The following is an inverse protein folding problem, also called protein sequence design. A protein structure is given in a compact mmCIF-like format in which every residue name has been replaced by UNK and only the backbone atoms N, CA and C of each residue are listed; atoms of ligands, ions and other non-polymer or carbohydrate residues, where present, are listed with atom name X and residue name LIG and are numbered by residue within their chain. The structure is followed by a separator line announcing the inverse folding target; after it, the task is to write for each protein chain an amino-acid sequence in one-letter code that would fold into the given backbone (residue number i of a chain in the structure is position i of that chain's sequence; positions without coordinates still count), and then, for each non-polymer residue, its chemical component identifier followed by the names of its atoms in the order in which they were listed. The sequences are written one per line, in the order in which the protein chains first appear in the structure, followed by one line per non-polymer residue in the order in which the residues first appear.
data_IF_049917172788
#
_entry.id   IF_049917172788
#
_cell.length_a   1.000
_cell.length_b   1.000
_cell.length_c   1.000
_cell.angle_alpha   90.00
_cell.angle_beta   90.00
_cell.angle_gamma   90.00
#
_symmetry.space_group_name_H-M   'P 1'
#
loop_
_entity.id
_entity.type
_entity.pdbx_description
1 polymer ?
#
# COMPACT_ATOMS: atom_id res chain seq x y z
N UNK A 1 -13.65 -6.96 12.45
CA UNK A 1 -14.92 -7.71 12.20
C UNK A 1 -16.49 -7.37 12.65
N UNK A 2 -16.20 -6.73 13.90
CA UNK A 2 -17.62 -5.79 14.43
C UNK A 2 -17.99 -4.76 13.63
N UNK A 3 -17.34 -3.94 13.37
CA UNK A 3 -17.52 -3.14 12.43
C UNK A 3 -17.97 -3.43 10.97
N UNK A 4 -17.40 -4.38 10.25
CA UNK A 4 -17.65 -4.79 8.99
C UNK A 4 -19.34 -5.16 9.35
N UNK A 5 -19.08 -6.20 10.32
CA UNK A 5 -20.73 -7.02 10.76
C UNK A 5 -21.72 -5.78 10.42
N UNK A 6 -21.85 -4.52 11.90
CA UNK A 6 -22.95 -3.70 12.28
C UNK A 6 -22.92 -2.62 10.83
N UNK A 7 -21.94 -2.43 10.53
CA UNK A 7 -21.72 -1.27 9.39
C UNK A 7 -22.67 -1.97 7.98
N UNK A 8 -22.56 -3.34 7.91
CA UNK A 8 -22.80 -4.71 6.84
C UNK A 8 -21.76 -3.50 5.25
N UNK A 9 -20.64 -3.79 5.96
CA UNK A 9 -19.40 -3.63 4.72
C UNK A 9 -18.51 -4.55 4.98
N UNK A 10 -17.97 -4.95 4.04
CA UNK A 10 -17.47 -5.94 3.40
C UNK A 10 -15.78 -5.25 3.76
N UNK A 11 -14.67 -5.89 4.69
CA UNK A 11 -13.67 -5.21 5.02
C UNK A 11 -12.63 -5.97 5.02
N UNK A 12 -11.75 -6.11 3.87
CA UNK A 12 -10.54 -6.95 3.90
C UNK A 12 -9.07 -6.56 5.03
N UNK A 13 -8.90 -7.32 5.91
CA UNK A 13 -7.76 -7.10 6.52
C UNK A 13 -6.32 -7.13 5.90
N UNK A 14 -5.85 -5.96 6.62
CA UNK A 14 -4.26 -6.11 5.75
C UNK A 14 -3.39 -6.97 6.91
N UNK A 15 -2.11 -7.20 6.60
CA UNK A 15 -1.08 -7.99 7.67
C UNK A 15 -0.08 -6.86 7.02
N UNK A 16 0.99 -7.19 8.01
CA UNK A 16 2.34 -6.43 7.62
C UNK A 16 2.79 -5.19 8.56
N UNK A 17 3.72 -3.89 8.37
CA UNK A 17 3.93 -3.37 8.88
C UNK A 17 3.94 -1.77 8.53
N UNK A 18 3.85 -0.42 8.90
CA UNK A 18 4.07 0.62 8.34
C UNK A 18 4.55 0.89 8.63
N UNK A 19 5.09 2.68 8.33
CA UNK A 19 6.29 2.96 8.21
C UNK A 19 7.12 3.05 9.98
N UNK A 20 8.55 3.41 9.50
CA UNK A 20 9.37 3.15 10.55
C UNK A 20 9.04 3.80 12.25
N UNK A 21 8.42 4.79 12.00
CA UNK A 21 7.77 5.94 12.98
C UNK A 21 6.84 5.13 13.85
N UNK A 22 6.19 3.81 13.14
CA UNK A 22 5.34 3.62 13.82
C UNK A 22 6.02 2.41 14.69
N UNK A 23 6.91 2.00 14.94
CA UNK A 23 7.03 0.43 15.05
C UNK A 23 7.80 0.53 16.33
N UNK A 24 7.35 -0.46 16.97
CA UNK A 24 7.46 -1.14 18.25
C UNK A 24 8.76 -1.68 18.58
N UNK A 25 9.75 -1.32 19.37
CA UNK A 25 11.19 -1.74 19.88
C UNK A 25 11.38 -3.43 19.59
N UNK A 26 10.28 -4.31 20.14
CA UNK A 26 10.51 -5.57 19.62
C UNK A 26 10.49 -6.28 17.91
N UNK A 27 9.72 -4.79 17.08
CA UNK A 27 9.76 -5.26 16.03
C UNK A 27 10.89 -4.65 14.80
N UNK A 28 11.67 -4.05 15.83
CA UNK A 28 12.63 -2.91 15.31
C UNK A 28 13.70 -4.53 15.34
N UNK A 29 13.73 -4.76 16.63
CA UNK A 29 14.64 -5.89 16.47
C UNK A 29 14.87 -7.32 15.80
N UNK A 30 13.56 -7.44 15.34
CA UNK A 30 13.24 -8.64 14.33
C UNK A 30 14.17 -8.88 13.26
N UNK A 31 14.52 -9.56 12.69
CA UNK A 31 14.93 -9.56 11.47
C UNK A 31 14.37 -9.88 10.59
N UNK A 32 13.87 -9.23 8.64
CA UNK A 32 13.25 -10.19 7.71
C UNK A 32 12.53 -11.17 7.68
N UNK A 33 13.47 -12.23 7.96
CA UNK A 33 12.68 -13.65 8.29
C UNK A 33 11.61 -13.81 9.33
N UNK A 34 12.04 -13.51 10.30
CA UNK A 34 11.60 -12.84 11.66
C UNK A 34 9.60 -12.42 11.33
N UNK A 35 10.05 -11.25 11.13
CA UNK A 35 8.78 -10.50 10.22
C UNK A 35 8.26 -11.51 9.23
N UNK A 36 8.70 -11.76 8.09
CA UNK A 36 8.12 -12.59 7.10
C UNK A 36 7.15 -14.16 7.69
N UNK A 37 8.13 -14.53 8.65
CA UNK A 37 7.20 -15.71 9.84
C UNK A 37 6.23 -15.30 10.09
N UNK A 38 5.75 -14.40 10.94
CA UNK A 38 4.82 -13.63 11.44
C UNK A 38 3.55 -13.25 10.61
N UNK A 39 3.80 -12.71 9.70
CA UNK A 39 3.12 -12.22 8.37
C UNK A 39 2.47 -13.60 8.29
N UNK A 40 3.28 -14.55 7.58
CA UNK A 40 2.48 -15.61 6.62
C UNK A 40 1.69 -16.59 8.38
N UNK A 41 2.23 -16.44 9.47
CA UNK A 41 0.89 -16.85 10.50
C UNK A 41 0.20 -16.67 10.22
N UNK A 42 -0.12 -14.87 10.24
CA UNK A 42 -1.60 -14.35 10.10
C UNK A 42 -2.20 -14.44 9.15
N UNK A 43 -1.87 -14.69 8.21
CA UNK A 43 -2.86 -15.29 6.96
C UNK A 43 -2.75 -16.83 7.26
N UNK A 44 -1.98 -17.94 7.64
CA UNK A 44 -2.38 -19.38 7.89
C UNK A 44 -3.31 -19.49 9.14
N UNK A 45 -2.95 -19.06 10.23
CA UNK A 45 -3.59 -19.08 11.82
C UNK A 45 -4.36 -18.49 11.57
N UNK A 46 -4.41 -16.99 11.39
CA UNK A 46 -5.67 -15.83 11.50
C UNK A 46 -4.76 -15.21 13.13
N UNK A 47 -5.30 -14.27 13.22
CA UNK A 47 -5.34 -13.05 14.30
C UNK A 47 -6.21 -13.58 15.25
N UNK A 48 -6.21 -13.20 17.04
CA UNK A 48 -7.46 -13.00 17.73
C UNK A 48 -8.14 -11.98 17.47
N UNK A 49 -9.16 -12.01 17.37
CA UNK A 49 -9.61 -10.62 17.58
C UNK A 49 -10.79 -10.68 18.72
N UNK A 50 -10.15 -11.26 20.16
CA UNK A 50 -11.03 -11.42 21.14
C UNK A 50 -11.89 -12.03 21.52
N UNK A 51 -12.61 -12.82 20.42
CA UNK A 51 -13.80 -12.75 20.69
C UNK A 51 -14.00 -14.44 19.83
N UNK A 52 -14.38 -15.02 19.78
CA UNK A 52 -14.64 -16.72 18.97
C UNK A 52 -14.69 -16.70 17.89
N UNK A 53 -13.73 -15.75 16.96
CA UNK A 53 -13.69 -16.14 15.35
C UNK A 53 -12.07 -15.78 14.99
N UNK A 54 -11.79 -16.47 14.21
CA UNK A 54 -10.46 -16.17 13.60
C UNK A 54 -10.41 -15.85 12.44
N UNK A 55 -9.91 -14.13 12.63
CA UNK A 55 -9.86 -13.22 11.40
C UNK A 55 -8.58 -13.38 10.55
N UNK A 56 -8.65 -13.80 9.18
CA UNK A 56 -7.41 -14.27 8.39
C UNK A 56 -6.95 -12.94 7.65
N UNK A 57 -6.18 -12.23 7.73
CA UNK A 57 -5.83 -11.11 6.22
C UNK A 57 -5.84 -11.59 4.93
N UNK A 58 -6.66 -10.69 4.12
CA UNK A 58 -6.61 -11.29 2.70
C UNK A 58 -5.40 -10.28 1.79
N UNK A 59 -5.01 -9.44 2.13
CA UNK A 59 -3.71 -8.41 1.85
C UNK A 59 -2.77 -8.09 2.70
N UNK A 60 -1.66 -8.48 2.08
CA UNK A 60 -0.32 -7.60 2.58
C UNK A 60 -0.24 -6.18 2.55
N UNK A 61 -0.17 -5.55 3.57
CA UNK A 61 -0.69 -4.00 3.93
C UNK A 61 -1.42 -3.72 4.60
N UNK A 62 -1.78 -2.02 4.84
CA UNK A 62 -0.49 -1.02 3.97
C UNK A 62 1.03 -1.51 4.38
N UNK A 63 1.36 -1.79 3.51
CA UNK A 63 3.47 -2.04 3.85
C UNK A 63 3.85 -0.21 3.92
N UNK A 64 4.48 0.06 4.95
CA UNK A 64 4.72 1.62 4.94
C UNK A 64 6.12 1.76 4.56
N UNK A 65 6.43 2.94 3.52
CA UNK A 65 7.68 3.02 3.30
C UNK A 65 7.57 5.01 2.94
N UNK A 66 8.36 5.64 4.30
CA UNK A 66 8.55 7.19 4.19
C UNK A 66 9.67 7.54 3.23
N UNK A 67 10.50 6.49 3.23
CA UNK A 67 11.93 6.77 2.73
C UNK A 67 12.63 5.96 2.72
N UNK A 68 12.91 5.16 1.05
CA UNK A 68 13.59 3.87 0.48
C UNK A 68 14.92 3.82 1.34
N UNK A 69 15.49 4.88 1.57
CA UNK A 69 17.05 4.54 2.26
C UNK A 69 16.95 4.34 3.74
N UNK A 70 15.62 4.14 3.96
CA UNK A 70 15.74 3.38 5.37
C UNK A 70 15.73 2.26 5.82
N UNK A 71 16.77 1.76 6.59
CA UNK A 71 17.10 0.21 6.84
C UNK A 71 16.08 -0.77 7.15
N UNK A 72 15.47 -0.30 7.96
CA UNK A 72 13.79 -0.66 8.52
C UNK A 72 13.06 -0.76 7.78
N UNK A 73 12.46 0.36 6.92
CA UNK A 73 11.58 0.21 5.66
C UNK A 73 12.06 -1.34 4.78
N UNK A 74 13.43 -0.82 4.40
CA UNK A 74 13.97 -2.06 3.46
C UNK A 74 13.44 -3.18 3.87
N UNK A 75 14.26 -3.61 5.01
CA UNK A 75 13.61 -4.57 5.72
C UNK A 75 12.45 -5.18 5.68
N UNK A 76 11.47 -4.20 6.10
CA UNK A 76 9.87 -4.40 5.52
C UNK A 76 9.35 -4.67 4.62
N UNK A 77 9.95 -4.23 3.60
CA UNK A 77 9.81 -4.50 2.08
C UNK A 77 10.35 -6.15 1.60
N UNK A 78 11.55 -6.28 2.26
CA UNK A 78 12.26 -7.66 1.52
C UNK A 78 11.24 -8.67 2.70
N UNK A 79 10.80 -8.72 4.20
CA UNK A 79 9.93 -9.77 4.93
C UNK A 79 8.53 -9.38 4.19
N UNK A 80 7.95 -8.64 3.57
CA UNK A 80 6.42 -8.96 2.76
C UNK A 80 6.72 -9.48 1.35
N UNK A 81 7.97 -9.22 0.99
CA UNK A 81 8.40 -9.51 -0.57
C UNK A 81 8.50 -11.21 -0.44
N UNK A 82 9.30 -11.40 0.49
CA UNK A 82 8.98 -12.98 1.06
C UNK A 82 7.98 -13.58 1.50
N UNK A 83 7.29 -13.42 2.67
CA UNK A 83 5.94 -13.50 2.16
C UNK A 83 5.19 -13.53 1.31
N UNK A 84 4.68 -12.35 0.15
CA UNK A 84 3.57 -12.76 -1.04
C UNK A 84 4.58 -13.64 -1.59
N UNK A 85 5.71 -14.18 -1.88
CA UNK A 85 6.14 -15.28 -2.90
C UNK A 85 5.48 -16.34 -2.10
N UNK A 86 5.28 -16.60 -0.58
CA UNK A 86 5.24 -17.70 -0.15
C UNK A 86 3.49 -17.69 -0.14
N UNK A 87 2.78 -16.90 -0.31
CA UNK A 87 1.05 -16.62 0.46
C UNK A 87 0.68 -16.45 -1.08
N UNK A 88 1.13 -16.26 -1.84
CA UNK A 88 0.80 -15.54 -3.59
C UNK A 88 -0.50 -14.42 -3.47
N UNK A 89 -0.60 -13.54 -2.31
CA UNK A 89 -1.57 -12.76 -2.05
C UNK A 89 -1.16 -11.42 -2.62
N UNK A 90 -2.01 -10.25 -3.06
CA UNK A 90 -2.07 -9.07 -2.94
C UNK A 90 -1.31 -8.41 -2.34
N UNK A 91 -0.45 -7.09 -2.24
CA UNK A 91 0.40 -6.61 -1.57
C UNK A 91 0.25 -4.84 -1.82
N UNK A 92 -0.31 -3.93 -0.50
CA UNK A 92 -0.42 -2.61 -1.18
C UNK A 92 0.76 -1.69 0.25
N UNK A 93 1.46 -1.15 -1.27
CA UNK A 93 2.48 -0.20 -0.75
C UNK A 93 2.05 1.20 -0.03
N UNK A 94 2.26 1.67 1.17
CA UNK A 94 2.19 3.26 1.26
C UNK A 94 3.31 3.54 0.66
N UNK A 95 3.24 4.48 -0.49
CA UNK A 95 4.54 4.72 -1.17
C UNK A 95 4.98 6.49 0.02
N UNK A 96 6.07 6.63 -0.26
CA UNK A 96 6.87 8.53 -0.43
C UNK A 96 5.82 8.65 -0.92
N UNK A 97 4.93 10.37 -0.26
CA UNK A 97 3.81 11.02 -0.88
C UNK A 97 4.95 11.96 -2.24
N UNK A 98 5.61 12.01 -2.03
CA UNK A 98 6.26 13.32 -2.84
C UNK A 98 7.47 12.65 -3.78
N UNK A 99 7.66 11.58 -3.33
CA UNK A 99 8.81 11.23 -4.31
C UNK A 99 8.48 10.06 -4.96
N UNK A 100 9.26 9.89 -6.03
CA UNK A 100 8.88 9.13 -7.50
C UNK A 100 9.58 7.33 -6.88
N UNK A 101 9.41 6.94 -5.93
CA UNK A 101 10.28 6.21 -5.29
C UNK A 101 10.19 4.51 -5.55
N UNK A 102 8.57 4.65 -6.52
CA UNK A 102 7.85 3.14 -7.09
C UNK A 102 8.75 2.52 -7.74
N UNK A 103 9.30 2.54 -8.13
CA UNK A 103 10.24 2.08 -9.23
C UNK A 103 11.61 1.54 -8.59
N UNK A 104 12.12 2.29 -7.21
CA UNK A 104 13.23 1.56 -6.33
C UNK A 104 12.51 0.49 -5.03
N UNK A 105 10.96 0.72 -5.02
CA UNK A 105 10.23 0.06 -3.97
C UNK A 105 10.36 -1.00 -4.99
N UNK A 106 9.86 -1.45 -6.37
CA UNK A 106 9.45 -2.50 -6.91
C UNK A 106 10.50 -3.14 -7.16
N UNK A 107 12.53 -2.81 -7.16
CA UNK A 107 13.21 -3.31 -7.38
C UNK A 107 13.10 -4.13 -6.08
N UNK A 108 13.10 -3.96 -5.11
CA UNK A 108 13.67 -3.98 -3.58
C UNK A 108 13.08 -5.44 -3.11
N UNK A 109 11.20 -5.28 -4.33
CA UNK A 109 10.53 -6.29 -3.80
C UNK A 109 10.78 -7.49 -4.61
N UNK A 110 10.61 -7.01 -6.15
CA UNK A 110 11.27 -8.07 -7.29
C UNK A 110 12.49 -8.74 -6.55
N UNK A 111 13.80 -8.24 -6.32
CA UNK A 111 14.96 -8.61 -6.05
C UNK A 111 14.74 -9.60 -5.06
N UNK A 112 13.85 -9.60 -4.06
CA UNK A 112 13.39 -10.82 -2.93
C UNK A 112 12.58 -11.27 -3.66
N UNK A 113 11.99 -11.44 -4.42
CA UNK A 113 10.75 -12.46 -5.17
C UNK A 113 9.47 -12.47 -5.11
N UNK A 114 9.25 -11.50 -4.72
CA UNK A 114 7.89 -10.52 -4.90
C UNK A 114 7.16 -10.39 -6.12
N UNK A 115 5.97 -11.00 -6.77
CA UNK A 115 5.32 -10.82 -8.55
C UNK A 115 4.53 -9.29 -8.23
N UNK A 116 5.39 -8.62 -9.20
CA UNK A 116 5.17 -6.80 -9.12
C UNK A 116 3.68 -6.85 -9.66
N UNK A 117 3.33 -7.54 -10.17
CA UNK A 117 1.58 -8.10 -10.96
C UNK A 117 0.61 -8.13 -9.71
N UNK A 118 0.86 -8.19 -8.53
CA UNK A 118 -0.15 -8.24 -7.11
C UNK A 118 0.73 -7.35 -6.45
N UNK A 119 1.55 -6.41 -7.00
CA UNK A 119 1.30 -5.22 -5.92
C UNK A 119 1.11 -3.92 -6.31
N UNK A 120 0.39 -3.25 -5.44
CA UNK A 120 -0.88 -1.93 -5.59
C UNK A 120 0.21 -0.75 -4.99
N UNK A 121 0.95 0.49 -5.74
CA UNK A 121 1.81 1.77 -5.31
C UNK A 121 0.65 2.46 -4.57
N UNK A 122 0.32 2.84 -3.29
CA UNK A 122 -0.72 3.85 -3.43
C UNK A 122 -0.01 5.40 -2.98
N UNK A 123 -1.17 6.82 -3.34
CA UNK A 123 -0.73 7.73 -2.83
C UNK A 123 0.35 8.45 -4.28
N UNK A 124 -0.32 8.16 -5.39
CA UNK A 124 0.30 8.61 -6.56
C UNK A 124 0.07 9.25 -7.11
N UNK A 125 -1.03 10.20 -6.22
CA UNK A 125 -1.65 11.66 -6.66
C UNK A 125 -0.49 12.89 -6.60
N UNK A 126 0.41 13.51 -5.93
CA UNK A 126 1.22 14.26 -5.73
C UNK A 126 2.10 14.01 -7.19
N UNK A 127 2.00 12.84 -7.64
CA UNK A 127 2.75 12.58 -8.78
C UNK A 127 2.39 12.60 -10.14
N UNK A 128 1.31 12.36 -10.54
CA UNK A 128 0.34 12.47 -11.25
C UNK A 128 0.30 13.03 -12.63
N UNK A 129 1.10 14.14 -12.34
CA UNK A 129 1.39 14.60 -13.84
C UNK A 129 2.70 13.99 -14.27
N UNK A 130 3.19 13.45 -13.91
CA UNK A 130 4.44 12.44 -14.13
C UNK A 130 3.66 11.55 -14.98
N UNK A 131 3.48 11.40 -16.50
CA UNK A 131 2.75 10.63 -16.67
C UNK A 131 4.08 8.96 -17.45
N UNK A 132 4.77 9.71 -17.16
CA UNK A 132 6.08 8.69 -17.97
C UNK A 132 6.43 8.07 -16.53
N UNK A 133 6.15 8.52 -15.20
CA UNK A 133 6.41 7.52 -13.99
C UNK A 133 5.48 6.99 -13.87
N UNK A 134 4.55 6.83 -13.67
CA UNK A 134 3.10 6.04 -13.87
C UNK A 134 3.53 5.08 -15.02
N UNK A 135 3.40 4.88 -15.95
CA UNK A 135 4.07 4.15 -17.17
C UNK A 135 4.95 3.21 -16.78
N UNK A 136 6.25 3.89 -16.39
CA UNK A 136 7.52 2.48 -16.02
C UNK A 136 6.84 1.89 -15.04
N UNK A 137 5.79 2.23 -14.16
CA UNK A 137 5.45 1.22 -13.04
C UNK A 137 4.50 0.84 -13.80
N UNK A 138 3.09 0.97 -14.30
CA UNK A 138 2.43 0.10 -15.25
C UNK A 138 3.34 -1.02 -16.03
N UNK A 139 4.43 -0.71 -16.70
CA UNK A 139 5.17 -1.60 -17.94
C UNK A 139 5.74 -2.73 -16.88
N UNK A 140 6.04 -2.57 -15.18
CA UNK A 140 6.08 -3.42 -14.48
C UNK A 140 5.18 -4.77 -14.18
N UNK A 141 4.03 -4.51 -14.66
CA UNK A 141 2.77 -5.00 -14.24
C UNK A 141 2.23 -4.68 -12.80
N UNK A 142 2.35 -3.48 -11.93
CA UNK A 142 2.27 -2.84 -10.97
C UNK A 142 0.84 -2.09 -11.08
N UNK A 143 0.32 -2.25 -10.26
CA UNK A 143 -0.72 -1.70 -9.94
C UNK A 143 -0.77 0.19 -9.38
N UNK A 144 -1.26 1.20 -10.09
CA UNK A 144 -1.22 2.49 -10.24
C UNK A 144 -2.11 3.00 -9.40
N UNK A 145 -2.18 3.32 -7.64
CA UNK A 145 -3.47 3.55 -7.02
C UNK A 145 -3.69 5.32 -6.82
N UNK A 146 -4.40 6.03 -7.42
CA UNK A 146 -5.17 7.08 -7.19
C UNK A 146 -5.92 7.19 -6.07
N UNK A 147 -6.23 7.54 -4.91
CA UNK A 147 -6.54 7.19 -3.51
C UNK A 147 -6.77 8.09 -2.73
N UNK A 148 -6.77 9.64 -2.96
CA UNK A 148 -7.20 10.38 -2.37
C UNK A 148 -7.93 11.51 -2.91
N UNK A 149 -9.34 10.25 -4.07
CA UNK A 149 -10.20 10.93 -3.99
C UNK A 149 -11.16 12.14 -2.88
N UNK A 150 -11.44 13.22 -3.13
CA UNK A 150 -12.57 13.50 -2.49
C UNK A 150 -11.80 14.07 -1.26
N UNK A 151 -9.99 14.47 -0.93
CA UNK A 151 -9.29 15.07 -0.10
C UNK A 151 -8.55 16.69 -0.51
N UNK A 152 -9.70 17.37 -1.70
CA UNK A 152 -10.13 18.73 -2.01
C UNK A 152 -9.57 19.61 -1.04
N UNK A 153 -8.66 20.71 -0.90
CA UNK A 153 -8.51 22.00 0.08
C UNK A 153 -7.77 21.30 0.83
N UNK A 154 -7.22 19.96 1.32
CA UNK A 154 -6.51 19.44 2.51
C UNK A 154 -4.96 19.76 2.18
N UNK A 155 -4.58 19.98 3.25
CA UNK A 155 -2.32 20.23 3.11
C UNK A 155 -1.94 18.97 3.85
N UNK A 156 -0.83 18.65 3.31
CA UNK A 156 -0.21 17.66 3.55
C UNK A 156 1.30 18.36 3.69
N UNK A 157 1.94 18.30 4.61
CA UNK A 157 3.06 18.80 4.49
C UNK A 157 3.57 20.37 4.62
N UNK A 158 2.42 21.24 5.14
CA UNK A 158 2.18 22.69 3.51
C UNK A 158 1.78 22.44 2.37
N UNK A 159 2.01 21.69 1.78
CA UNK A 159 1.90 21.87 0.30
C UNK A 159 -0.32 21.03 0.04
N UNK A 160 -0.64 21.79 -0.67
CA UNK A 160 -2.04 21.45 -1.28
C UNK A 160 -2.08 20.08 -1.81
N UNK A 161 -2.62 19.23 -1.54
CA UNK A 161 -3.28 17.88 -2.78
C UNK A 161 -3.79 18.20 -3.66
N UNK A 162 -3.62 17.63 -4.80
CA UNK A 162 -4.17 17.56 -6.42
C UNK A 162 -5.79 17.67 -6.07
N UNK A 163 -6.35 18.17 -6.62
CA UNK A 163 -8.25 18.64 -7.09
C UNK A 163 -8.66 17.26 -7.58
N UNK A 164 -9.87 16.96 -7.20
CA UNK A 164 -10.53 15.82 -7.92
C UNK A 164 -10.12 16.29 -9.40
N UNK A 165 -10.64 16.93 -9.92
CA UNK A 165 -10.60 17.48 -11.36
C UNK A 165 -9.38 17.06 -11.99
N UNK A 166 -7.87 17.16 -11.55
CA UNK A 166 -7.00 16.81 -11.58
C UNK A 166 -6.38 15.47 -11.91
N UNK A 167 -7.03 14.90 -10.93
CA UNK A 167 -7.15 13.98 -10.61
C UNK A 167 -7.93 12.56 -11.94
N UNK A 168 -9.09 13.23 -11.82
CA UNK A 168 -10.23 12.85 -13.46
C UNK A 168 -9.63 12.77 -14.79
N UNK A 169 -8.76 14.21 -14.84
CA UNK A 169 -8.04 13.88 -15.83
C UNK A 169 -6.74 12.91 -16.19
N UNK A 170 -6.04 12.94 -15.17
CA UNK A 170 -4.84 11.72 -15.29
C UNK A 170 -5.77 10.53 -15.44
N UNK A 171 -6.41 10.00 -14.53
CA UNK A 171 -7.36 8.53 -15.31
C UNK A 171 -7.70 8.59 -16.17
N UNK A 172 -8.47 9.66 -16.79
CA UNK A 172 -8.85 9.54 -18.48
C UNK A 172 -7.61 9.43 -19.84
N UNK A 173 -6.25 10.17 -18.80
CA UNK A 173 -4.78 9.99 -19.57
C UNK A 173 -4.26 8.51 -19.26
N UNK A 174 -3.97 8.08 -18.34
CA UNK A 174 -3.53 6.83 -18.10
C UNK A 174 -4.56 5.98 -18.97
N UNK A 175 -5.83 5.79 -19.12
CA UNK A 175 -7.09 4.63 -19.92
C UNK A 175 -6.58 5.22 -21.22
N UNK A 176 -6.60 6.12 -21.61
CA UNK A 176 -5.66 6.85 -22.97
C UNK A 176 -4.61 5.76 -23.39
N UNK A 177 -3.03 5.84 -22.51
CA UNK A 177 -2.48 5.35 -22.45
C UNK A 177 -2.10 3.42 -22.05
N UNK A 178 -3.24 2.81 -22.36
CA UNK A 178 -3.87 1.67 -22.42
C UNK A 178 -3.62 1.15 -20.83
N UNK A 179 -3.20 1.73 -19.64
CA UNK A 179 -3.45 1.38 -18.38
C UNK A 179 -4.49 1.13 -18.16
N UNK A 180 -5.86 1.06 -18.39
CA UNK A 180 -6.74 0.75 -17.38
C UNK A 180 -7.13 -0.27 -17.02
N UNK A 181 -6.45 -1.48 -17.08
CA UNK A 181 -6.36 -2.56 -16.66
C UNK A 181 -5.45 -2.45 -14.91
N UNK A 182 -4.73 -1.53 -14.63
CA UNK A 182 -3.73 -1.38 -13.64
C UNK A 182 -4.05 -0.02 -12.74
N UNK A 183 -5.09 0.79 -12.88
CA UNK A 183 -5.35 1.63 -12.50
C UNK A 183 -6.64 1.44 -11.16
N UNK A 184 -5.99 1.71 -9.68
CA UNK A 184 -7.10 1.76 -9.11
C UNK A 184 -7.36 2.89 -8.38
N UNK A 185 -8.90 3.15 -7.64
CA UNK A 185 -9.14 4.53 -7.07
C UNK A 185 -9.92 4.30 -5.97
N UNK A 186 -9.31 5.12 -4.89
CA UNK A 186 -9.57 5.44 -3.66
C UNK A 186 -9.99 6.34 -2.85
N UNK A 187 -9.98 6.43 -1.86
CA UNK A 187 -10.38 8.17 -0.61
C UNK A 187 -9.73 8.34 0.07
N UNK A 188 -8.87 7.19 0.53
CA UNK A 188 -8.21 7.26 1.68
C UNK A 188 -8.30 7.41 3.18
N UNK A 189 -9.64 7.36 2.83
CA UNK A 189 -10.27 7.53 4.66
C UNK A 189 -9.84 6.90 5.57
N UNK A 190 -8.92 7.18 6.38
CA UNK A 190 -8.50 6.76 7.36
C UNK A 190 -8.76 7.65 8.94
N UNK A 191 -8.88 8.99 8.73
CA UNK A 191 -9.21 9.71 9.68
C UNK A 191 -10.84 10.28 10.15
N UNK A 192 -11.06 10.21 11.68
CA UNK A 192 -12.76 11.29 11.34
C UNK A 192 -12.60 12.28 10.73
N UNK A 193 -11.55 13.38 10.81
CA UNK A 193 -12.12 14.75 9.63
C UNK A 193 -12.05 14.44 8.34
N UNK A 194 -11.47 13.17 7.42
CA UNK A 194 -11.96 12.83 6.32
C UNK A 194 -13.22 12.92 6.55
N UNK A 195 -14.52 12.88 6.80
CA UNK A 195 -16.49 12.51 7.13
C UNK A 195 -16.42 14.21 7.04
N UNK A 196 -16.39 15.06 7.42
CA UNK A 196 -16.28 16.38 7.36
C UNK A 196 -16.51 17.46 6.21
#
# INVERSE_FOLDING_TARGET
YRISVEAGLNIVMGAGRYVESSWNAPDVAKSAEELKREIVAEFRDGVSGGALQTIRPGVLGEIGVSDVARPLEVKNLTASALAQKELGCPMLIHTPIWEKDGNRILDILTQAGADARKVALSHLDPTMEDFDYADSLAKRGSYIVYDQFGMELMTYEGTFVPSDEMRFRTVQEQIRRGNLDLVLLSHDVAFKICLT
#
